data_IF_816853857782
#
_entry.id   IF_816853857782
#
_cell.length_a   1.000
_cell.length_b   1.000
_cell.length_c   1.000
_cell.angle_alpha   90.00
_cell.angle_beta   90.00
_cell.angle_gamma   90.00
#
_symmetry.space_group_name_H-M   'P 1'
#
loop_
_entity.id
_entity.type
_entity.pdbx_description
1 polymer ?
#
# COMPACT_ATOMS: atom_id res chain seq x y z
N UNK A 1 3.79 -23.02 0.32
CA UNK A 1 4.96 -23.32 -0.50
C UNK A 1 4.46 -22.80 -1.56
N UNK A 2 5.14 -21.73 -2.43
CA UNK A 2 4.57 -20.70 -3.14
C UNK A 2 5.83 -21.10 -4.53
N UNK A 3 4.51 -22.25 -5.53
CA UNK A 3 5.38 -22.32 -6.65
C UNK A 3 6.36 -21.29 -7.79
N UNK A 4 6.82 -22.00 -8.66
CA UNK A 4 7.18 -21.02 -9.76
C UNK A 4 6.10 -19.87 -10.79
N UNK A 5 5.12 -20.82 -10.86
CA UNK A 5 3.97 -20.37 -11.36
C UNK A 5 3.30 -19.20 -10.86
N UNK A 6 3.29 -19.62 -9.01
CA UNK A 6 2.74 -18.11 -8.52
C UNK A 6 3.27 -17.06 -7.99
N UNK A 7 5.08 -17.33 -8.46
CA UNK A 7 5.64 -16.19 -8.13
C UNK A 7 5.66 -15.07 -9.07
N UNK A 8 5.52 -15.91 -10.69
CA UNK A 8 5.05 -15.06 -11.72
C UNK A 8 3.80 -14.32 -12.12
N UNK A 9 2.77 -15.15 -11.38
CA UNK A 9 1.65 -14.04 -11.09
C UNK A 9 1.70 -12.99 -10.17
N UNK A 10 2.72 -13.37 -9.06
CA UNK A 10 2.93 -12.39 -7.82
C UNK A 10 3.69 -11.28 -8.77
N UNK A 11 4.46 -11.23 -9.60
CA UNK A 11 5.52 -9.94 -10.12
C UNK A 11 4.77 -9.54 -10.87
N UNK A 12 3.70 -10.25 -11.64
CA UNK A 12 3.09 -9.51 -12.80
C UNK A 12 1.50 -8.63 -12.14
N UNK A 13 1.18 -8.84 -10.84
CA UNK A 13 0.60 -8.20 -9.94
C UNK A 13 1.05 -6.58 -9.32
N UNK A 14 2.21 -7.15 -9.09
CA UNK A 14 3.27 -6.41 -8.59
C UNK A 14 3.72 -5.17 -9.49
N UNK A 15 3.83 -5.49 -10.71
CA UNK A 15 4.18 -4.98 -11.56
C UNK A 15 2.89 -3.88 -12.01
N UNK A 16 1.62 -4.06 -12.03
CA UNK A 16 0.60 -3.63 -12.52
C UNK A 16 0.24 -2.37 -11.10
N UNK A 17 0.50 -2.88 -10.02
CA UNK A 17 0.57 -1.89 -8.68
C UNK A 17 1.45 -0.83 -8.23
N UNK A 18 3.11 -1.32 -8.58
CA UNK A 18 3.96 -0.54 -8.48
C UNK A 18 4.78 -0.96 -9.59
N UNK A 19 4.57 -0.24 -11.25
CA UNK A 19 5.74 -0.13 -12.04
C UNK A 19 7.07 0.29 -12.01
N UNK A 20 7.52 1.17 -11.01
CA UNK A 20 8.37 1.73 -10.68
C UNK A 20 9.72 0.63 -9.96
N UNK A 21 8.80 -0.69 -9.16
CA UNK A 21 9.75 -1.80 -9.03
C UNK A 21 10.53 -2.52 -10.06
N UNK A 22 10.04 -2.76 -10.85
CA UNK A 22 10.41 -3.10 -12.50
C UNK A 22 11.45 -2.22 -13.18
N UNK A 23 11.61 -0.84 -12.82
CA UNK A 23 12.78 -0.17 -13.03
C UNK A 23 13.46 0.10 -12.06
N UNK A 24 13.53 -0.30 -10.99
CA UNK A 24 14.48 -0.29 -10.34
C UNK A 24 15.25 -1.35 -10.88
N UNK A 25 14.71 -2.43 -10.74
CA UNK A 25 15.54 -3.55 -11.01
C UNK A 25 16.20 -3.81 -12.49
N UNK A 26 15.91 -2.85 -13.54
CA UNK A 26 16.12 -2.67 -14.91
C UNK A 26 17.38 -1.63 -14.98
N UNK A 27 17.14 -0.15 -14.08
CA UNK A 27 18.04 0.31 -13.66
C UNK A 27 19.08 0.29 -12.63
N UNK A 28 19.13 -0.92 -11.84
CA UNK A 28 20.69 -1.51 -11.06
C UNK A 28 21.66 -1.92 -12.14
N UNK A 29 21.21 -2.11 -13.48
CA UNK A 29 21.95 -2.85 -14.76
C UNK A 29 22.62 -2.14 -15.59
N UNK A 30 22.50 -1.18 -15.63
CA UNK A 30 23.50 -0.30 -16.87
C UNK A 30 23.58 0.93 -16.69
N UNK A 31 25.00 1.80 -16.84
CA UNK A 31 25.77 2.93 -17.23
C UNK A 31 25.97 4.04 -16.51
N UNK A 32 27.13 4.26 -15.97
CA UNK A 32 28.23 5.13 -15.51
C UNK A 32 28.19 6.09 -14.70
N UNK A 33 29.08 6.13 -14.15
CA UNK A 33 29.48 6.37 -12.84
C UNK A 33 30.22 8.07 -12.45
N UNK A 34 30.15 9.13 -13.21
CA UNK A 34 31.37 10.03 -13.19
C UNK A 34 30.15 11.63 -12.89
N UNK A 35 28.96 12.11 -12.45
CA UNK A 35 28.17 12.79 -12.43
C UNK A 35 27.21 12.53 -11.20
N UNK A 36 26.95 11.36 -10.85
CA UNK A 36 26.14 10.86 -10.02
C UNK A 36 25.79 11.30 -8.41
N UNK A 37 26.73 11.87 -7.61
CA UNK A 37 26.86 11.71 -6.40
C UNK A 37 26.20 12.87 -5.99
N UNK A 38 25.54 14.33 -6.74
CA UNK A 38 25.12 15.56 -6.53
C UNK A 38 23.98 15.38 -6.45
N UNK A 39 23.50 14.34 -7.83
CA UNK A 39 21.71 14.59 -8.71
C UNK A 39 21.43 13.50 -8.33
N UNK A 40 21.86 12.22 -8.00
CA UNK A 40 21.51 10.80 -7.86
C UNK A 40 21.20 10.90 -6.09
N UNK A 41 21.55 11.43 -5.17
CA UNK A 41 21.39 11.53 -4.05
C UNK A 41 20.21 12.67 -3.79
N UNK A 42 19.70 13.82 -4.35
CA UNK A 42 19.02 14.46 -4.48
C UNK A 42 17.20 13.19 -5.23
N UNK A 43 17.85 12.73 -6.23
CA UNK A 43 16.98 12.21 -7.22
C UNK A 43 16.08 10.92 -6.44
N UNK A 44 17.60 10.41 -5.69
CA UNK A 44 17.11 9.57 -4.70
C UNK A 44 16.63 9.14 -3.50
N UNK A 45 16.45 10.73 -3.12
CA UNK A 45 15.75 10.86 -1.69
C UNK A 45 14.67 10.87 -2.11
N UNK A 46 13.90 11.87 -3.49
CA UNK A 46 12.81 11.85 -3.82
C UNK A 46 12.14 10.53 -4.25
N UNK A 47 12.63 9.50 -5.18
CA UNK A 47 12.42 8.09 -5.60
C UNK A 47 12.09 7.51 -3.79
N UNK A 48 13.32 7.17 -2.75
CA UNK A 48 13.19 6.85 -1.86
C UNK A 48 11.65 7.25 -0.36
N UNK A 49 11.62 8.82 -0.81
CA UNK A 49 10.11 8.84 -0.54
C UNK A 49 8.59 8.79 -0.50
N UNK A 50 8.85 8.50 -2.44
CA UNK A 50 7.49 7.91 -3.14
C UNK A 50 7.54 6.39 -3.24
N UNK A 51 8.56 5.95 -2.97
CA UNK A 51 8.32 4.34 -2.27
C UNK A 51 8.18 3.93 -0.56
N UNK A 52 7.89 5.21 -0.05
CA UNK A 52 8.08 4.88 1.31
C UNK A 52 6.64 5.42 1.13
N UNK A 53 6.35 5.98 0.63
CA UNK A 53 4.72 6.55 0.53
C UNK A 53 3.71 5.22 0.76
N UNK A 54 4.50 4.77 -1.10
CA UNK A 54 3.40 3.28 -1.56
C UNK A 54 3.59 2.66 -0.77
N UNK A 55 4.69 1.79 -0.01
CA UNK A 55 5.06 0.67 0.90
C UNK A 55 3.77 1.01 2.43
N UNK A 56 3.60 2.33 2.45
CA UNK A 56 3.06 2.27 3.66
C UNK A 56 1.19 2.58 3.06
N UNK A 57 0.89 2.81 1.84
CA UNK A 57 -0.43 2.78 1.27
C UNK A 57 -0.60 1.33 1.06
N UNK A 58 0.58 0.43 0.83
CA UNK A 58 0.55 -0.75 0.70
C UNK A 58 0.37 -1.64 2.15
N UNK A 59 1.41 -1.74 2.56
CA UNK A 59 0.53 -1.89 4.32
C UNK A 59 -0.79 -1.33 4.88
N UNK A 60 -1.22 -0.19 4.69
CA UNK A 60 -2.48 -0.16 4.93
C UNK A 60 -3.60 -0.75 4.05
N UNK A 61 -3.19 -0.75 2.73
CA UNK A 61 -4.10 -1.58 1.78
C UNK A 61 -4.43 -3.43 2.29
N UNK A 62 -3.13 -3.79 2.87
CA UNK A 62 -3.38 -5.41 3.51
C UNK A 62 -4.53 -5.06 5.09
N UNK A 63 -3.88 -4.72 6.03
CA UNK A 63 -4.28 -4.22 6.92
C UNK A 63 -5.70 -3.70 7.09
N UNK A 64 -6.47 -3.02 5.93
CA UNK A 64 -7.54 -3.57 5.72
C UNK A 64 -8.22 -4.14 5.19
N UNK A 65 -7.80 -4.80 4.02
CA UNK A 65 -8.02 -5.87 3.86
C UNK A 65 -8.53 -7.28 4.85
N UNK A 66 -7.04 -7.60 5.59
CA UNK A 66 -7.45 -8.13 6.12
C UNK A 66 -8.34 -8.18 7.93
N UNK A 67 -8.65 -6.82 8.10
CA UNK A 67 -9.55 -6.53 9.10
C UNK A 67 -11.16 -6.26 8.10
N UNK A 68 -11.19 -6.28 6.92
CA UNK A 68 -12.08 -6.23 6.29
C UNK A 68 -13.36 -7.60 5.75
N UNK A 69 -12.07 -8.12 5.66
CA UNK A 69 -12.12 -9.33 5.05
C UNK A 69 -12.98 -10.37 6.49
N UNK A 70 -12.50 -9.98 7.69
CA UNK A 70 -12.95 -11.42 9.17
C UNK A 70 -14.59 -10.09 9.56
N UNK A 71 -14.41 -9.36 8.57
CA UNK A 71 -15.72 -8.97 9.27
C UNK A 71 -16.99 -8.67 8.00
N UNK A 72 -16.49 -9.52 6.87
CA UNK A 72 -17.49 -8.90 5.84
C UNK A 72 -17.42 -10.19 5.47
N UNK A 73 -17.01 -11.03 5.09
CA UNK A 73 -16.17 -12.52 4.54
C UNK A 73 -16.49 -13.47 5.49
N UNK A 74 -17.67 -14.15 5.50
CA UNK A 74 -18.15 -15.56 6.30
C UNK A 74 -16.88 -16.33 5.91
N UNK A 75 -17.53 -17.98 5.99
CA UNK A 75 -16.52 -19.19 5.88
C UNK A 75 -15.86 -19.29 4.43
N UNK A 76 -16.71 -19.06 3.71
CA UNK A 76 -16.89 -19.18 2.42
C UNK A 76 -17.03 -18.16 1.12
N UNK A 77 -16.22 -17.42 0.43
CA UNK A 77 -16.66 -16.62 -0.23
C UNK A 77 -17.47 -17.20 -1.57
N UNK A 78 -18.47 -16.88 -2.25
CA UNK A 78 -19.05 -17.31 -3.24
C UNK A 78 -18.13 -17.44 -4.84
N UNK A 79 -18.59 -17.39 -5.81
CA UNK A 79 -17.68 -16.77 -7.10
C UNK A 79 -17.92 -15.81 -7.14
N UNK A 80 -18.55 -14.85 -6.61
CA UNK A 80 -18.95 -13.90 -7.12
C UNK A 80 -19.07 -12.75 -5.42
N UNK A 81 -18.80 -11.88 -5.09
CA UNK A 81 -19.19 -11.77 -4.08
C UNK A 81 -20.48 -10.66 -4.66
N UNK A 82 -21.46 -10.65 -3.67
CA UNK A 82 -23.04 -10.67 -3.71
C UNK A 82 -23.29 -8.83 -3.17
N UNK A 83 -23.91 -8.20 -3.86
CA UNK A 83 -24.19 -6.88 -3.23
C UNK A 83 -24.11 -6.21 -2.02
N UNK A 84 -24.77 -7.41 -0.55
CA UNK A 84 -24.28 -7.47 0.73
C UNK A 84 -23.24 -7.00 1.18
N UNK A 85 -22.14 -7.89 0.31
CA UNK A 85 -20.66 -7.95 0.83
C UNK A 85 -19.80 -7.05 0.18
N UNK A 86 -20.18 -6.81 -1.21
CA UNK A 86 -19.74 -5.18 -1.47
C UNK A 86 -20.56 -4.25 -0.68
N UNK A 87 -21.28 -4.02 -0.26
CA UNK A 87 -21.91 -2.68 0.57
C UNK A 87 -20.92 -2.80 1.56
N UNK A 88 -20.92 -4.01 2.39
CA UNK A 88 -19.94 -3.87 3.20
C UNK A 88 -18.61 -3.75 3.86
N UNK A 89 -17.92 -3.68 2.29
CA UNK A 89 -16.43 -3.61 2.11
C UNK A 89 -16.57 -2.50 1.91
N UNK A 90 -17.21 -1.75 1.58
CA UNK A 90 -17.33 0.22 1.19
C UNK A 90 -17.28 0.55 2.47
N UNK A 91 -18.12 0.20 3.29
CA UNK A 91 -18.86 0.67 4.65
C UNK A 91 -17.63 0.32 5.27
N UNK A 92 -17.07 -0.83 5.67
CA UNK A 92 -15.93 -0.98 6.38
C UNK A 92 -14.80 -0.41 6.46
N UNK A 93 -14.46 0.05 5.04
CA UNK A 93 -12.89 0.91 4.66
C UNK A 93 -13.38 2.26 5.37
N UNK A 94 -14.67 2.89 4.83
CA UNK A 94 -15.11 4.10 5.11
C UNK A 94 -15.17 4.49 6.40
N UNK A 95 -15.66 3.57 7.43
CA UNK A 95 -15.64 3.94 8.46
C UNK A 95 -13.99 3.65 9.54
N UNK A 96 -13.91 2.58 8.76
CA UNK A 96 -12.31 2.78 9.38
C UNK A 96 -11.37 3.67 9.11
N UNK A 97 -11.53 5.04 7.78
CA UNK A 97 -10.53 5.79 7.99
C UNK A 97 -11.63 7.02 8.20
N UNK A 98 -13.02 7.38 8.39
CA UNK A 98 -13.67 8.48 9.49
C UNK A 98 -13.17 7.89 11.04
N UNK A 99 -13.22 6.78 11.66
CA UNK A 99 -12.63 6.91 12.94
C UNK A 99 -10.97 7.23 13.11
N UNK A 100 -10.73 7.00 12.24
CA UNK A 100 -8.85 7.00 12.26
C UNK A 100 -8.67 8.38 12.39
N UNK A 101 -9.12 9.60 11.21
CA UNK A 101 -9.40 10.78 11.18
C UNK A 101 -9.92 11.17 12.39
N UNK A 102 -11.31 10.99 13.13
CA UNK A 102 -11.31 11.11 13.94
C UNK A 102 -10.74 11.03 15.36
N UNK A 103 -9.99 10.13 15.36
CA UNK A 103 -9.13 9.76 16.88
C UNK A 103 -7.68 11.07 16.45
N UNK A 104 -7.08 10.94 15.39
CA UNK A 104 -6.17 12.05 14.99
C UNK A 104 -6.39 13.50 14.85
N UNK A 105 -7.51 13.88 14.86
CA UNK A 105 -7.97 15.00 14.90
C UNK A 105 -8.42 15.25 16.70
N UNK A 106 -8.84 14.58 17.51
CA UNK A 106 -8.89 14.63 19.27
C UNK A 106 -7.49 14.46 19.74
N UNK A 107 -6.72 13.81 19.27
CA UNK A 107 -5.58 13.91 19.80
C UNK A 107 -4.58 14.86 19.81
N UNK A 108 -4.57 15.73 18.15
CA UNK A 108 -4.02 16.78 17.77
C UNK A 108 -4.52 18.37 18.48
N UNK A 109 -5.81 17.93 19.32
CA UNK A 109 -6.75 19.08 20.03
C UNK A 109 -6.02 18.92 21.14
N UNK A 110 -6.30 17.68 21.30
CA UNK A 110 -5.21 17.63 23.33
C UNK A 110 -3.73 17.87 23.67
N UNK A 111 -3.45 17.46 22.32
CA UNK A 111 -1.68 18.05 22.35
C UNK A 111 -1.80 19.47 22.38
N UNK A 112 -2.10 20.50 21.53
CA UNK A 112 -2.47 21.82 21.05
C UNK A 112 -2.75 22.68 22.55
N UNK A 113 -3.46 21.46 23.29
CA UNK A 113 -4.40 22.39 24.67
C UNK A 113 -3.60 22.26 25.66
N UNK A 114 -2.28 21.67 25.71
CA UNK A 114 -1.18 21.46 26.94
C UNK A 114 0.26 22.56 27.18
N UNK A 115 -0.33 23.81 26.25
CA UNK A 115 0.70 24.55 26.41
C UNK A 115 0.33 25.90 26.29
#
# INVERSE_FOLDING_TARGET
MITQSNLEVIIQVWDQIDPSISRILTRMSFENEHDLAANLDSDLQDFIQQQQQKAQLQSSAHKLTDMCWDRCIGDRPGQRLDAKTETCLSNCVERFIDASMFLVTRLQKNLQGHS
#
